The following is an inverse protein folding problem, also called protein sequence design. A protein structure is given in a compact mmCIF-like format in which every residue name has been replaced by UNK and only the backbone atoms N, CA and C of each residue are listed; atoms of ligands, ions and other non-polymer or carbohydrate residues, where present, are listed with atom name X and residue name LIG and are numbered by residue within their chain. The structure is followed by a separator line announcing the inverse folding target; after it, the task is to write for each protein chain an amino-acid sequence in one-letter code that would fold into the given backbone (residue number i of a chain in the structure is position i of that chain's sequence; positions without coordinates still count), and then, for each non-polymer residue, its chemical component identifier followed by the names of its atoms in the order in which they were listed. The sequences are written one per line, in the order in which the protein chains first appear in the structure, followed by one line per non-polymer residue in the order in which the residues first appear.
data_IF_884370872285
#
_entry.id   IF_884370872285
#
_cell.length_a   1.000
_cell.length_b   1.000
_cell.length_c   1.000
_cell.angle_alpha   90.00
_cell.angle_beta   90.00
_cell.angle_gamma   90.00
#
_symmetry.space_group_name_H-M   'P 1'
#
loop_
_entity.id
_entity.type
_entity.pdbx_description
1 polymer ?
#
# COMPACT_ATOMS: atom_id res chain seq x y z
N UNK A 1 5.87 -20.74 9.00
CA UNK A 1 4.85 -20.33 8.11
C UNK A 1 4.55 -18.78 9.01
N UNK A 2 5.25 -17.62 8.58
CA UNK A 2 4.92 -16.41 8.96
C UNK A 2 3.68 -15.87 8.69
N UNK A 3 2.14 -16.13 9.37
CA UNK A 3 1.11 -15.61 9.35
C UNK A 3 1.63 -13.80 9.30
N UNK A 4 0.94 -13.16 8.49
CA UNK A 4 0.97 -11.56 8.47
C UNK A 4 2.13 -10.83 7.41
N UNK A 5 3.13 -12.00 6.66
CA UNK A 5 4.00 -11.20 5.93
C UNK A 5 3.84 -10.13 5.07
N UNK A 6 2.76 -9.75 4.23
CA UNK A 6 2.10 -8.79 3.82
C UNK A 6 1.52 -7.60 4.47
N UNK A 7 2.08 -6.09 4.09
CA UNK A 7 2.12 -4.82 4.72
C UNK A 7 0.92 -4.23 3.38
N UNK A 8 0.04 -3.30 3.98
CA UNK A 8 -0.98 -2.51 2.88
C UNK A 8 -0.57 -1.29 2.40
N UNK A 9 -0.88 -1.69 1.40
CA UNK A 9 -0.54 0.04 0.74
C UNK A 9 -2.00 0.19 0.46
N UNK A 10 -1.92 1.63 0.85
CA UNK A 10 -3.59 2.58 0.47
C UNK A 10 -3.06 3.83 -0.63
N UNK A 11 -4.05 4.57 -1.22
CA UNK A 11 -4.55 5.18 -2.05
C UNK A 11 -3.96 5.31 -3.50
N UNK A 12 -3.47 4.06 -3.84
CA UNK A 12 -3.16 3.83 -5.38
C UNK A 12 -2.11 4.77 -5.67
N UNK A 13 -1.59 4.50 -6.92
CA UNK A 13 -0.84 4.84 -7.85
C UNK A 13 -1.07 5.07 -9.21
N UNK A 14 0.01 6.18 -10.01
CA UNK A 14 -0.56 6.39 -11.63
C UNK A 14 -0.59 5.57 -12.59
N UNK A 15 -0.13 4.10 -12.02
CA UNK A 15 -0.42 3.01 -12.77
C UNK A 15 -1.34 2.32 -12.84
N UNK A 16 -2.81 3.06 -11.53
CA UNK A 16 -3.62 1.97 -11.22
C UNK A 16 -5.15 2.53 -12.15
N UNK A 17 -6.13 1.54 -12.16
CA UNK A 17 -7.11 2.18 -12.06
C UNK A 17 -7.94 3.13 -11.27
N UNK A 18 -8.84 3.76 -11.45
CA UNK A 18 -9.78 4.99 -10.68
C UNK A 18 -10.03 4.02 -9.09
N UNK A 19 -10.57 2.84 -9.59
CA UNK A 19 -10.84 2.20 -8.41
C UNK A 19 -9.73 1.80 -7.16
N UNK A 20 -8.67 1.69 -7.56
CA UNK A 20 -7.79 1.43 -6.89
C UNK A 20 -7.28 2.54 -5.74
N UNK A 21 -7.79 3.26 -6.30
CA UNK A 21 -7.65 5.12 -5.26
C UNK A 21 -8.70 4.99 -4.35
N UNK A 22 -9.89 4.20 -4.59
CA UNK A 22 -10.98 4.46 -3.44
C UNK A 22 -10.40 4.32 -2.12
N UNK A 23 -10.37 4.56 -1.12
CA UNK A 23 -10.56 4.60 0.51
C UNK A 23 -11.03 3.26 1.09
N UNK A 24 -11.60 2.67 0.82
CA UNK A 24 -12.01 0.93 0.65
C UNK A 24 -11.04 0.06 0.03
N UNK A 25 -10.37 0.56 -0.83
CA UNK A 25 -9.10 -0.57 -1.51
C UNK A 25 -7.77 -0.47 -0.85
N UNK A 26 -7.77 -2.39 -0.36
CA UNK A 26 -6.27 -2.83 0.47
C UNK A 26 -5.88 -3.59 -0.03
N UNK A 27 -4.74 -2.78 -1.11
CA UNK A 27 -3.70 -3.58 -2.09
C UNK A 27 -2.98 -4.13 -0.80
N UNK A 28 -1.90 -5.27 -1.16
CA UNK A 28 -0.85 -5.44 -0.05
C UNK A 28 0.33 -6.12 -1.09
N UNK A 29 1.66 -6.05 -0.19
CA UNK A 29 2.74 -6.68 -0.86
C UNK A 29 3.80 -7.57 0.74
N UNK A 30 4.59 -7.88 0.30
CA UNK A 30 5.27 -8.58 0.86
C UNK A 30 6.29 -7.15 1.12
N UNK A 31 6.98 -7.17 2.34
CA UNK A 31 7.69 -5.87 2.85
C UNK A 31 9.21 -5.54 2.32
N UNK A 32 9.35 -6.90 1.43
CA UNK A 32 10.61 -6.68 0.61
C UNK A 32 10.43 -5.96 -0.86
N UNK A 33 9.16 -6.34 -1.36
CA UNK A 33 8.48 -5.27 -2.80
C UNK A 33 8.96 -3.70 -2.56
N UNK A 34 9.63 -3.42 -3.42
CA UNK A 34 10.07 -2.34 -3.83
C UNK A 34 10.07 -1.53 -5.10
N UNK A 35 8.62 -2.01 -5.65
CA UNK A 35 8.10 -1.24 -6.51
C UNK A 35 8.41 0.06 -6.76
N UNK A 36 8.49 1.17 -7.83
CA UNK A 36 8.67 2.03 -8.03
C UNK A 36 7.61 3.28 -7.90
N UNK A 37 6.15 1.97 -7.65
CA UNK A 37 4.70 3.13 -7.46
C UNK A 37 4.37 2.79 -5.58
N UNK A 38 5.56 2.70 -5.24
CA UNK A 38 4.72 2.57 -3.57
C UNK A 38 5.55 3.74 -2.82
N UNK A 39 5.01 4.57 -1.89
CA UNK A 39 5.12 5.26 -0.88
C UNK A 39 5.03 5.37 0.27
N UNK A 40 5.44 6.01 1.09
CA UNK A 40 5.21 6.48 2.12
C UNK A 40 4.36 7.88 2.86
N UNK A 41 3.33 8.12 3.71
CA UNK A 41 2.95 9.03 4.24
C UNK A 41 3.41 9.11 5.70
N UNK A 42 4.06 9.95 6.40
CA UNK A 42 4.10 9.95 7.82
C UNK A 42 3.53 10.49 8.67
N UNK A 43 3.36 9.62 9.77
CA UNK A 43 2.20 10.83 10.83
C UNK A 43 2.57 10.61 12.17
N UNK A 44 2.58 11.63 12.96
CA UNK A 44 2.48 12.05 14.06
C UNK A 44 1.35 11.44 14.84
N UNK A 45 2.29 11.42 16.28
CA UNK A 45 1.65 10.77 17.36
C UNK A 45 0.43 12.36 18.13
N UNK A 46 -0.50 12.09 18.51
CA UNK A 46 -1.24 13.03 18.99
C UNK A 46 -1.48 13.28 20.37
#
# INVERSE_FOLDING_TARGET
MREGSNRVNRGGSWNNAAENCAVSNRNNNTPSNRNNNIGFRLALEL
#
